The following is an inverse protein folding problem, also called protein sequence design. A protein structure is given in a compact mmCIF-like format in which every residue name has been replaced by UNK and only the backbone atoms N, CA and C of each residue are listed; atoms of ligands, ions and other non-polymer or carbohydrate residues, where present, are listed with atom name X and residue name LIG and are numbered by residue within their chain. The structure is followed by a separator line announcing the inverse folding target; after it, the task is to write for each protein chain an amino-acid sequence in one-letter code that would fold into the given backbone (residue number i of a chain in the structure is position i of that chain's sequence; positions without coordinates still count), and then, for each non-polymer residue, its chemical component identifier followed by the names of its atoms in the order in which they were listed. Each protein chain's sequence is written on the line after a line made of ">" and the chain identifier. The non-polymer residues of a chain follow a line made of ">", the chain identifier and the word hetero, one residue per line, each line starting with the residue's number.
data_IF_988733426935
#
_entry.id   IF_988733426935
#
_cell.length_a   1.000
_cell.length_b   1.000
_cell.length_c   1.000
_cell.angle_alpha   90.00
_cell.angle_beta   90.00
_cell.angle_gamma   90.00
#
_symmetry.space_group_name_H-M   'P 1'
#
loop_
_entity.id
_entity.type
_entity.pdbx_description
1 polymer ?
#
# COMPACT_ATOMS: atom_id res chain seq x y z
N UNK A 1 -18.26 -18.94 13.21
CA UNK A 1 -17.11 -18.42 13.37
C UNK A 1 -17.18 -17.08 12.83
N UNK A 2 -17.63 -15.55 13.42
CA UNK A 2 -17.69 -14.60 13.29
C UNK A 2 -16.52 -14.55 12.17
N UNK A 3 -16.50 -14.11 10.49
CA UNK A 3 -15.26 -13.31 9.75
C UNK A 3 -15.43 -12.22 10.31
N UNK A 4 -13.76 -11.84 11.02
CA UNK A 4 -13.45 -10.85 11.64
C UNK A 4 -13.44 -9.94 9.82
N UNK A 5 -13.87 -9.06 9.65
CA UNK A 5 -13.82 -8.33 8.43
C UNK A 5 -12.33 -7.16 8.76
N UNK A 6 -11.22 -7.41 8.03
CA UNK A 6 -10.27 -6.78 7.50
C UNK A 6 -10.83 -5.60 6.70
N UNK A 7 -10.72 -3.93 7.87
CA UNK A 7 -10.77 -2.74 7.16
C UNK A 7 -9.49 -2.54 6.79
N UNK A 8 -9.09 -2.12 5.24
CA UNK A 8 -8.19 -1.32 4.32
C UNK A 8 -8.31 -0.45 4.50
N UNK A 9 -7.53 0.95 4.67
CA UNK A 9 -7.81 2.26 4.63
C UNK A 9 -6.81 2.43 3.50
N UNK A 10 -6.80 3.09 2.71
CA UNK A 10 -5.98 3.29 1.32
C UNK A 10 -6.19 5.04 1.31
N UNK A 11 -5.25 5.99 0.90
CA UNK A 11 -5.37 7.31 0.47
C UNK A 11 -5.87 6.98 -0.81
N UNK A 12 -6.23 8.50 -1.50
CA UNK A 12 -6.80 8.76 -3.05
C UNK A 12 -5.99 8.48 -4.15
N UNK A 13 -4.69 8.45 -3.55
CA UNK A 13 -2.98 8.25 -4.79
C UNK A 13 -3.24 6.81 -4.52
N UNK A 14 -2.83 6.24 -3.29
CA UNK A 14 -2.39 4.51 -2.78
C UNK A 14 -3.85 3.66 -3.35
N UNK A 15 -5.08 3.89 -3.66
CA UNK A 15 -6.20 3.22 -4.33
C UNK A 15 -6.18 3.54 -5.78
N UNK A 16 -5.83 4.41 -6.24
CA UNK A 16 -5.94 4.90 -7.78
C UNK A 16 -4.86 4.38 -8.33
N UNK A 17 -3.71 4.15 -7.32
CA UNK A 17 -2.43 3.21 -8.36
C UNK A 17 -2.41 1.44 -8.08
N UNK A 18 -3.07 1.22 -7.06
CA UNK A 18 -3.75 -0.35 -6.63
C UNK A 18 -4.43 -0.64 -7.62
N UNK A 19 -5.78 0.18 -7.81
CA UNK A 19 -6.93 -0.34 -9.10
C UNK A 19 -6.22 -0.20 -10.33
N UNK A 20 -5.19 0.39 -10.98
CA UNK A 20 -4.32 0.55 -12.14
C UNK A 20 -3.57 -0.82 -12.28
N UNK A 21 -2.70 -1.32 -11.33
CA UNK A 21 -2.09 -2.32 -10.77
C UNK A 21 -3.36 -3.40 -11.25
N UNK A 22 -4.44 -3.82 -10.33
CA UNK A 22 -4.91 -4.42 -10.37
C UNK A 22 -5.35 -4.80 -11.60
N UNK A 23 -5.90 -3.70 -12.27
CA UNK A 23 -6.64 -3.97 -14.09
C UNK A 23 -5.70 -4.40 -14.39
N UNK A 24 -4.01 -4.30 -14.88
CA UNK A 24 -3.45 -4.30 -15.49
C UNK A 24 -3.06 -6.47 -15.29
N UNK A 25 -2.25 -5.98 -14.14
CA UNK A 25 -2.59 -8.31 -13.46
C UNK A 25 -3.60 -8.94 -14.00
N UNK A 26 -5.17 -8.48 -13.69
CA UNK A 26 -6.27 -9.58 -14.55
C UNK A 26 -5.95 -9.29 -15.84
N UNK A 27 -5.69 -8.00 -16.92
CA UNK A 27 -5.32 -8.35 -18.27
C UNK A 27 -4.28 -9.46 -18.87
N UNK A 28 -3.11 -9.42 -17.74
CA UNK A 28 -2.11 -10.07 -18.37
C UNK A 28 -1.65 -11.34 -17.68
N UNK A 29 -2.80 -12.18 -17.62
CA UNK A 29 -2.78 -13.27 -16.91
C UNK A 29 -2.28 -14.05 -15.33
N UNK A 30 -3.35 -13.25 -14.93
CA UNK A 30 -3.02 -13.96 -13.27
C UNK A 30 -2.28 -14.80 -12.46
N UNK A 31 -3.12 -15.95 -13.15
CA UNK A 31 -2.53 -17.16 -12.90
C UNK A 31 -1.38 -17.65 -13.02
N UNK A 32 -0.75 -16.68 -13.44
CA UNK A 32 1.13 -16.51 -13.67
C UNK A 32 2.08 -16.05 -12.53
N UNK A 33 0.74 -15.00 -11.58
CA UNK A 33 1.54 -14.43 -10.59
C UNK A 33 0.61 -14.64 -9.78
N UNK A 34 -0.07 -14.99 -9.61
CA UNK A 34 -0.97 -15.84 -8.04
C UNK A 34 -1.13 -17.35 -8.36
N UNK A 35 -0.38 -18.22 -8.00
CA UNK A 35 -0.53 -20.18 -7.86
C UNK A 35 -1.46 -20.16 -7.14
N UNK A 36 -2.00 -19.36 -6.10
CA UNK A 36 -3.14 -19.80 -5.27
C UNK A 36 -4.59 -19.52 -6.10
N UNK A 37 -5.54 -20.03 -5.98
CA UNK A 37 -6.90 -19.84 -6.23
C UNK A 37 -7.69 -19.33 -5.12
N UNK A 38 -7.35 -19.54 -3.88
CA UNK A 38 -7.77 -18.69 -2.87
C UNK A 38 -7.34 -17.45 -2.83
N UNK A 39 -6.48 -17.01 -3.32
CA UNK A 39 -6.21 -15.59 -3.33
C UNK A 39 -7.38 -14.76 -4.82
N UNK A 40 -7.73 -15.19 -5.41
CA UNK A 40 -8.35 -14.84 -6.60
C UNK A 40 -9.51 -14.15 -6.28
N UNK A 41 -10.48 -14.89 -4.86
CA UNK A 41 -11.32 -14.61 -4.81
C UNK A 41 -11.56 -12.67 -3.83
N UNK A 42 -10.52 -12.52 -3.20
CA UNK A 42 -9.97 -11.26 -2.35
C UNK A 42 -9.50 -10.41 -3.39
N UNK A 43 -8.97 -10.92 -4.24
CA UNK A 43 -8.36 -9.91 -5.12
C UNK A 43 -9.57 -9.45 -6.04
N UNK A 44 -10.67 -9.99 -6.40
CA UNK A 44 -11.70 -9.79 -7.32
C UNK A 44 -12.68 -8.98 -6.29
N UNK A 45 -12.36 -9.15 -5.00
CA UNK A 45 -13.69 -8.18 -4.56
C UNK A 45 -13.15 -6.67 -4.09
N UNK A 46 -11.61 -6.77 -4.41
CA UNK A 46 -10.88 -5.59 -3.53
C UNK A 46 -10.71 -4.71 -4.86
N UNK A 47 -10.36 -5.43 -6.36
CA UNK A 47 -11.07 -4.76 -7.06
C UNK A 47 -12.18 -4.44 -7.61
N UNK A 48 -13.22 -4.98 -7.21
CA UNK A 48 -14.66 -4.44 -7.64
C UNK A 48 -15.17 -3.07 -6.46
N UNK A 49 -14.58 -3.45 -5.14
CA UNK A 49 -14.79 -2.67 -4.43
C UNK A 49 -13.88 -1.16 -4.46
N UNK A 50 -12.73 -1.19 -5.30
CA UNK A 50 -11.81 0.25 -5.75
C UNK A 50 -12.75 1.06 -6.56
N UNK A 51 -13.34 0.03 -7.83
CA UNK A 51 -13.56 0.11 -8.87
C UNK A 51 -15.34 0.94 -8.79
N UNK A 52 -15.68 0.83 -7.73
CA UNK A 52 -16.92 1.06 -7.10
C UNK A 52 -16.65 2.70 -6.36
N UNK A 53 -15.52 2.34 -5.44
CA UNK A 53 -15.15 3.45 -4.49
C UNK A 53 -14.85 4.77 -5.28
N UNK A 54 -13.60 4.89 -6.46
CA UNK A 54 -13.00 5.64 -6.88
C UNK A 54 -13.69 6.02 -8.20
N UNK A 55 -14.97 6.78 -8.23
CA UNK A 55 -15.10 7.56 -9.72
C UNK A 55 -14.11 8.12 -10.51
N UNK A 56 -12.94 8.40 -9.97
CA UNK A 56 -11.73 8.86 -10.70
C UNK A 56 -11.56 7.90 -11.70
N UNK A 57 -11.68 6.85 -11.49
CA UNK A 57 -10.96 6.26 -12.49
C UNK A 57 -11.78 5.95 -14.03
N UNK A 58 -12.91 7.06 -13.89
CA UNK A 58 -13.85 7.19 -15.28
C UNK A 58 -13.08 8.58 -15.72
N UNK A 59 -12.18 9.43 -14.77
CA UNK A 59 -11.89 10.76 -15.63
C UNK A 59 -11.32 10.53 -16.97
N UNK A 60 -11.30 11.97 -18.11
CA UNK A 60 -10.62 11.72 -18.80
C UNK A 60 -9.58 12.22 -18.75
N UNK A 61 -8.84 12.59 -17.35
CA UNK A 61 -7.68 12.60 -17.13
C UNK A 61 -7.22 11.80 -16.05
N UNK A 62 -7.62 10.77 -16.00
CA UNK A 62 -7.46 9.41 -15.30
C UNK A 62 -5.69 9.16 -15.45
N UNK A 63 -5.12 9.25 -16.68
CA UNK A 63 -3.63 8.96 -17.02
C UNK A 63 -2.72 10.03 -16.18
N UNK A 64 -2.71 10.93 -16.52
CA UNK A 64 -2.53 12.20 -15.43
C UNK A 64 -2.94 12.09 -13.88
N UNK A 65 -3.51 11.99 -13.42
CA UNK A 65 -3.48 11.93 -12.02
C UNK A 65 -2.91 10.68 -11.44
N UNK A 66 -3.16 9.43 -12.27
CA UNK A 66 -2.32 8.44 -12.05
C UNK A 66 -0.60 8.40 -11.87
N UNK A 67 -0.02 9.05 -12.96
CA UNK A 67 1.26 9.52 -12.72
C UNK A 67 1.82 10.65 -12.04
N UNK A 68 0.49 11.62 -11.57
CA UNK A 68 1.14 12.94 -10.05
C UNK A 68 0.91 11.35 -9.41
N UNK A 69 0.00 10.39 -8.87
CA UNK A 69 -0.01 9.60 -7.39
C UNK A 69 1.11 9.06 -7.32
N UNK A 70 1.40 8.16 -8.46
CA UNK A 70 2.81 7.48 -8.13
C UNK A 70 3.72 8.48 -8.36
N UNK A 71 3.74 9.35 -8.48
CA UNK A 71 5.35 10.19 -7.92
C UNK A 71 5.51 10.90 -6.57
N UNK A 72 4.06 11.40 -5.72
CA UNK A 72 3.61 11.45 -5.42
C UNK A 72 4.04 10.36 -3.84
N UNK A 73 3.64 9.25 -4.30
CA UNK A 73 3.71 8.21 -3.18
C UNK A 73 5.06 7.54 -3.55
N UNK A 74 5.89 7.53 -4.53
CA UNK A 74 7.56 7.34 -4.39
C UNK A 74 7.75 8.46 -3.41
N UNK A 75 7.88 9.91 -3.88
CA UNK A 75 8.68 10.78 -3.36
C UNK A 75 8.01 10.55 -1.22
N UNK A 76 6.86 10.15 -1.05
CA UNK A 76 6.40 9.93 0.31
C UNK A 76 7.38 8.33 0.48
N UNK A 77 7.21 7.60 -0.05
CA UNK A 77 8.31 6.25 0.05
C UNK A 77 9.81 6.47 0.19
N UNK A 78 10.48 7.21 -0.33
CA UNK A 78 11.53 7.95 0.24
C UNK A 78 11.60 8.02 1.35
N UNK A 79 10.67 8.95 2.16
CA UNK A 79 10.38 9.06 3.39
C UNK A 79 10.16 7.40 4.21
N UNK A 80 10.01 6.15 3.74
CA UNK A 80 9.54 5.14 4.39
C UNK A 80 10.67 4.18 4.49
N UNK A 81 11.96 4.62 3.22
CA UNK A 81 13.27 4.52 3.10
C UNK A 81 13.73 5.12 4.38
N UNK A 82 13.36 6.47 4.85
CA UNK A 82 13.59 7.07 6.05
C UNK A 82 13.37 6.92 7.04
N UNK A 83 12.53 6.05 7.70
CA UNK A 83 11.75 5.41 8.92
C UNK A 83 13.46 5.39 9.74
N UNK A 84 13.57 6.17 10.81
CA UNK A 84 14.95 5.97 11.21
C UNK A 84 14.56 5.14 12.20
N UNK A 85 15.85 3.99 11.69
CA UNK A 85 15.78 3.01 13.13
C UNK A 85 14.97 3.67 14.28
N UNK A 86 13.83 2.19 14.56
CA UNK A 86 13.14 2.24 15.93
C UNK A 86 13.98 1.65 17.02
N UNK A 87 15.19 2.16 16.64
CA UNK A 87 16.52 1.59 17.94
C UNK A 87 17.31 3.04 18.18
N UNK A 88 17.07 4.23 17.73
CA UNK A 88 17.96 5.09 18.91
C UNK A 88 17.22 5.84 20.16
N UNK A 89 17.60 4.07 20.86
CA UNK A 89 17.05 3.96 22.59
C UNK A 89 18.16 5.45 23.50
N UNK A 90 17.73 6.21 24.28
CA UNK A 90 18.96 7.40 24.75
C UNK A 90 19.62 6.14 25.14
N UNK A 91 21.11 6.43 24.79
CA UNK A 91 22.26 6.26 25.58
C UNK A 91 22.26 6.64 26.58
N UNK A 92 21.77 6.16 27.35
CA UNK A 92 21.65 5.72 29.09
C UNK A 92 23.10 5.82 29.07
N UNK A 93 23.84 7.15 29.80
CA UNK A 93 24.54 7.50 30.32
C UNK A 93 24.65 7.00 31.85
N UNK A 94 25.43 5.69 32.00
CA UNK A 94 25.55 5.20 33.23
C UNK A 94 26.98 6.50 34.05
N UNK A 95 26.37 6.87 35.28
CA UNK A 95 27.02 7.84 35.89
C UNK A 95 28.46 6.62 36.66
N UNK A 96 29.71 7.18 36.46
CA UNK A 96 30.58 6.10 36.83
C UNK A 96 30.74 6.18 38.25
N UNK A 97 30.17 5.39 39.31
CA UNK A 97 30.00 5.07 40.97
C UNK A 97 31.36 4.91 40.76
N UNK A 98 32.23 5.54 41.49
CA UNK A 98 33.40 5.09 42.09
C UNK A 98 33.29 4.49 43.16
N UNK A 99 34.04 3.31 43.01
CA UNK A 99 34.11 2.31 44.30
C UNK A 99 35.72 2.71 44.88
N UNK A 100 35.29 3.31 46.13
CA UNK A 100 36.49 3.59 47.07
C UNK A 100 37.34 1.89 47.90
#
# INVERSE_FOLDING_TARGET
>A
MENAQITIRLTADEALVFSDWLERVQMTDLGRVVDDPAVWAPIHRLAGTLDTALPEIFASDYGERLDAARRRLRESMGDFGLLPSLDAGPCRDVPDHEIS
#
